data_IF_684109790722
#
_entry.id   IF_684109790722
#
_cell.length_a   1.000
_cell.length_b   1.000
_cell.length_c   1.000
_cell.angle_alpha   90.00
_cell.angle_beta   90.00
_cell.angle_gamma   90.00
#
_symmetry.space_group_name_H-M   'P 1'
#
loop_
_entity.id
_entity.type
_entity.pdbx_description
1 polymer ?
#
# COMPACT_ATOMS: atom_id res chain seq x y z
N UNK A 1 -7.51 8.14 3.55
CA UNK A 1 -6.60 7.24 2.66
C UNK A 1 -7.48 7.09 1.47
N UNK A 2 -8.77 7.04 1.53
CA UNK A 2 -8.91 6.47 -0.19
C UNK A 2 -9.11 7.22 -1.02
N UNK A 3 -9.25 8.47 -0.57
CA UNK A 3 -9.24 10.13 -1.07
C UNK A 3 -7.84 10.33 -1.70
N UNK A 4 -7.29 10.08 -0.56
CA UNK A 4 -5.83 10.65 -0.80
C UNK A 4 -4.98 9.83 -2.22
N UNK A 5 -5.19 8.29 -2.12
CA UNK A 5 -4.52 7.39 -2.71
C UNK A 5 -5.55 7.73 -4.38
N UNK A 6 -6.46 8.05 -4.27
CA UNK A 6 -6.97 8.57 -5.97
C UNK A 6 -6.36 9.92 -6.26
N UNK A 7 -6.03 11.04 -5.40
CA UNK A 7 -5.75 12.01 -5.65
C UNK A 7 -4.15 11.91 -6.39
N UNK A 8 -3.05 11.21 -5.71
CA UNK A 8 -1.74 10.58 -5.89
C UNK A 8 -2.14 9.81 -7.35
N UNK A 9 -2.55 8.67 -7.42
CA UNK A 9 -3.03 8.43 -8.44
C UNK A 9 -3.05 9.24 -9.90
N UNK A 10 -4.45 10.01 -9.92
CA UNK A 10 -4.69 10.80 -10.93
C UNK A 10 -3.67 11.76 -11.39
N UNK A 11 -2.93 12.73 -10.16
CA UNK A 11 -1.84 13.77 -10.69
C UNK A 11 -0.43 13.06 -10.86
N UNK A 12 -0.36 11.67 -10.34
CA UNK A 12 1.27 11.48 -9.71
C UNK A 12 1.84 10.06 -10.36
N UNK A 13 0.75 9.13 -11.12
CA UNK A 13 1.21 7.78 -11.23
C UNK A 13 2.17 7.48 -12.40
N UNK A 14 2.21 8.44 -13.39
CA UNK A 14 2.73 8.56 -14.71
C UNK A 14 4.21 9.11 -14.62
N UNK A 15 4.11 9.92 -12.90
CA UNK A 15 5.29 10.81 -12.63
C UNK A 15 6.48 10.32 -11.97
N UNK A 16 6.06 8.97 -11.44
CA UNK A 16 6.88 8.47 -9.90
C UNK A 16 6.75 6.88 -10.09
N UNK A 17 8.06 6.30 -9.63
CA UNK A 17 7.84 4.97 -9.62
C UNK A 17 7.82 4.37 -8.26
N UNK A 18 7.66 4.86 -7.49
CA UNK A 18 7.63 4.29 -6.05
C UNK A 18 6.66 5.35 -5.09
N UNK A 19 5.76 4.76 -4.53
CA UNK A 19 4.76 5.39 -3.65
C UNK A 19 4.72 4.74 -2.41
N UNK A 20 5.25 5.98 -0.95
CA UNK A 20 4.98 5.55 -0.14
C UNK A 20 3.47 6.16 0.83
N UNK A 21 3.73 5.38 1.82
CA UNK A 21 2.93 6.12 2.68
C UNK A 21 3.28 6.29 3.87
N UNK A 22 3.25 7.35 4.79
CA UNK A 22 4.09 7.31 6.16
C UNK A 22 3.19 7.96 6.80
N UNK A 23 3.39 7.56 8.46
CA UNK A 23 2.54 8.54 9.19
C UNK A 23 3.80 9.40 9.99
N UNK A 24 2.67 10.50 10.56
CA UNK A 24 3.50 11.83 11.28
C UNK A 24 4.87 11.52 12.28
N UNK A 25 4.98 10.39 12.79
CA UNK A 25 5.75 10.06 13.31
C UNK A 25 7.15 9.14 13.11
N UNK A 26 7.27 9.08 11.56
CA UNK A 26 7.64 8.15 11.05
C UNK A 26 8.98 8.70 9.82
N UNK A 27 10.46 8.69 10.15
CA UNK A 27 11.70 9.20 9.74
C UNK A 27 11.78 7.76 8.53
N UNK A 28 12.61 8.80 7.42
CA UNK A 28 12.43 7.44 6.21
C UNK A 28 14.46 8.14 6.04
N UNK A 29 14.94 7.14 5.98
CA UNK A 29 16.76 7.10 5.61
C UNK A 29 16.55 6.79 3.94
N UNK A 30 16.76 7.75 3.02
CA UNK A 30 16.46 7.87 1.88
C UNK A 30 17.55 6.94 1.04
N UNK A 31 19.11 7.14 2.02
CA UNK A 31 20.16 5.93 1.18
C UNK A 31 19.37 4.81 1.04
N UNK A 32 19.28 4.37 2.52
CA UNK A 32 18.94 3.17 2.45
C UNK A 32 17.49 2.64 1.73
N UNK A 33 16.42 2.96 1.53
CA UNK A 33 15.79 3.32 0.58
C UNK A 33 16.28 3.04 -1.18
N UNK A 34 16.83 3.79 -1.46
CA UNK A 34 17.96 4.02 -2.84
C UNK A 34 18.29 2.29 -3.01
N UNK A 35 18.88 2.17 -2.31
CA UNK A 35 19.43 0.82 -2.02
C UNK A 35 18.67 -0.23 -2.53
N UNK A 36 17.68 -0.21 -1.56
CA UNK A 36 16.46 -0.70 -1.68
C UNK A 36 15.51 -1.21 -3.03
N UNK A 37 15.91 -0.20 -3.64
CA UNK A 37 15.69 -0.29 -5.21
C UNK A 37 16.32 -0.30 -6.17
N UNK A 38 17.49 -0.74 -6.10
CA UNK A 38 18.66 -0.98 -7.01
C UNK A 38 18.42 -1.91 -7.71
N UNK A 39 18.00 -3.17 -6.90
CA UNK A 39 17.64 -4.45 -7.86
C UNK A 39 16.17 -4.74 -8.01
N UNK A 40 15.70 -3.40 -8.16
CA UNK A 40 13.98 -3.50 -8.42
C UNK A 40 13.51 -2.83 -9.94
N UNK A 41 12.25 -3.46 -10.30
CA UNK A 41 12.05 -3.02 -11.12
C UNK A 41 10.43 -2.35 -10.72
N UNK A 42 10.09 -1.11 -11.15
CA UNK A 42 8.97 -0.32 -10.32
C UNK A 42 7.77 -0.99 -11.54
N UNK A 43 8.07 -1.46 -12.62
CA UNK A 43 6.76 -2.26 -13.73
C UNK A 43 6.29 -3.26 -13.16
N UNK A 44 7.35 -3.96 -12.40
CA UNK A 44 6.88 -5.34 -11.84
C UNK A 44 5.66 -5.67 -10.33
N UNK A 45 5.29 -6.23 -9.76
CA UNK A 45 4.51 -6.18 -8.75
C UNK A 45 5.21 -6.04 -7.59
N UNK A 46 5.66 -4.39 -6.84
CA UNK A 46 6.10 -4.90 -5.60
C UNK A 46 5.31 -4.23 -4.85
N UNK A 47 5.48 -5.01 -3.04
CA UNK A 47 5.31 -3.96 -2.11
C UNK A 47 5.76 -4.33 -1.08
N UNK A 48 6.42 -3.55 -0.22
CA UNK A 48 7.31 -3.27 1.10
C UNK A 48 6.89 -2.58 2.29
N UNK A 49 6.72 -3.25 3.33
CA UNK A 49 6.80 -2.73 4.69
C UNK A 49 6.75 -3.48 5.73
N UNK A 50 6.45 -3.42 7.11
CA UNK A 50 6.38 -4.17 8.27
C UNK A 50 5.32 -5.45 8.02
N UNK A 51 5.48 -6.09 7.63
CA UNK A 51 4.71 -7.71 7.82
C UNK A 51 4.11 -8.08 9.02
N UNK A 52 3.18 -8.46 9.21
CA UNK A 52 2.98 -8.72 10.29
C UNK A 52 2.12 -9.83 10.04
N UNK A 53 2.33 -10.78 10.45
CA UNK A 53 1.77 -12.53 10.14
C UNK A 53 0.47 -12.87 10.68
N UNK A 54 -0.64 -12.60 10.33
CA UNK A 54 -1.83 -12.81 10.98
C UNK A 54 -2.21 -14.75 11.05
N UNK A 55 -2.83 -15.09 11.84
CA UNK A 55 -2.95 -16.52 11.74
C UNK A 55 -4.91 -16.11 11.86
N UNK A 56 -5.53 -15.38 11.22
CA UNK A 56 -6.77 -14.99 11.09
C UNK A 56 -7.63 -16.30 10.29
N UNK A 57 -8.86 -16.71 10.85
CA UNK A 57 -9.12 -18.22 10.59
C UNK A 57 -9.92 -17.61 9.17
N UNK A 58 -9.98 -16.16 8.66
CA UNK A 58 -10.57 -16.34 7.72
C UNK A 58 -9.54 -15.92 6.15
N UNK A 59 -8.68 -15.80 6.66
CA UNK A 59 -7.51 -15.61 5.37
C UNK A 59 -6.49 -16.20 5.42
N UNK A 60 -5.94 -16.45 3.93
CA UNK A 60 -5.28 -17.40 3.69
C UNK A 60 -3.96 -17.84 4.52
N UNK A 61 -3.18 -19.25 5.50
CA UNK A 61 -2.18 -18.94 6.58
C UNK A 61 -0.94 -18.31 6.11
N UNK A 62 -0.90 -17.94 4.89
CA UNK A 62 0.18 -17.15 4.16
C UNK A 62 0.25 -16.00 3.91
N UNK A 63 -1.22 -15.25 4.20
CA UNK A 63 -1.35 -13.80 4.04
C UNK A 63 -0.71 -13.21 4.65
N UNK A 64 0.24 -12.62 3.78
CA UNK A 64 0.85 -11.05 4.32
C UNK A 64 0.74 -9.77 3.92
N UNK A 65 0.36 -8.84 4.47
CA UNK A 65 -0.42 -7.89 4.56
C UNK A 65 0.62 -6.92 5.50
N UNK A 66 1.23 -5.96 4.84
CA UNK A 66 2.46 -4.91 5.76
C UNK A 66 1.19 -4.20 6.18
N UNK A 67 0.97 -4.31 7.53
CA UNK A 67 0.31 -3.54 8.78
C UNK A 67 1.74 -2.89 9.52
N UNK A 68 1.35 -1.72 9.19
CA UNK A 68 2.35 -0.85 9.75
C UNK A 68 2.21 0.81 9.46
N UNK A 69 2.69 1.86 10.34
CA UNK A 69 2.42 3.36 10.12
C UNK A 69 2.57 3.35 8.41
N UNK A 70 3.70 2.95 7.56
CA UNK A 70 4.54 3.31 6.78
C UNK A 70 4.33 2.05 5.80
N UNK A 71 4.45 1.99 4.45
CA UNK A 71 4.64 1.00 3.34
C UNK A 71 5.13 1.57 2.00
N UNK A 72 5.86 1.32 1.15
CA UNK A 72 6.42 1.41 0.16
C UNK A 72 5.53 0.52 -1.40
N UNK A 73 5.20 0.79 -2.13
CA UNK A 73 4.44 -0.09 -3.40
C UNK A 73 5.18 0.39 -4.73
N UNK A 74 5.87 -0.36 -5.53
CA UNK A 74 6.00 -0.37 -7.07
C UNK A 74 4.42 0.67 -7.46
N UNK A 75 4.51 1.58 -8.61
CA UNK A 75 3.22 2.11 -9.40
C UNK A 75 2.60 0.91 -9.88
N UNK A 76 3.47 -0.10 -10.35
CA UNK A 76 2.38 -1.27 -10.93
C UNK A 76 1.51 -2.14 -10.25
N UNK A 77 1.99 -1.84 -8.91
CA UNK A 77 0.80 -2.39 -7.63
C UNK A 77 0.19 -1.37 -7.38
N UNK A 78 0.36 0.37 -7.61
CA UNK A 78 -0.24 0.87 -6.78
C UNK A 78 -1.70 1.25 -7.66
N UNK A 79 -1.21 0.91 -9.16
CA UNK A 79 -2.67 1.48 -10.12
C UNK A 79 -3.81 0.25 -10.00
N UNK A 80 -3.81 -0.93 -9.82
CA UNK A 80 -4.58 -1.64 -9.61
C UNK A 80 -5.46 -1.63 -7.87
N UNK A 81 -4.60 -1.29 -6.96
CA UNK A 81 -5.15 -1.40 -6.02
C UNK A 81 -6.09 0.27 -5.93
N UNK A 82 -6.04 1.19 -6.72
CA UNK A 82 -6.50 2.70 -6.45
C UNK A 82 -8.25 1.98 -7.71
N UNK A 83 -7.58 1.48 -8.78
CA UNK A 83 -8.61 1.31 -9.87
C UNK A 83 -9.41 0.43 -9.42
N UNK A 84 -8.78 -1.14 -8.69
CA UNK A 84 -9.75 -2.00 -9.00
C UNK A 84 -9.85 -2.69 -7.41
N UNK A 85 -8.94 -2.43 -6.82
CA UNK A 85 -9.43 -2.89 -5.09
C UNK A 85 -10.08 -1.55 -4.61
N UNK A 86 -9.93 -0.45 -4.48
CA UNK A 86 -10.20 0.77 -3.78
C UNK A 86 -12.07 0.52 -4.05
N UNK A 87 -12.90 1.13 -2.89
CA UNK A 87 -14.18 1.28 -3.17
C UNK A 87 -14.75 -0.32 -3.78
N UNK A 88 -14.36 -0.98 -4.52
CA UNK A 88 -14.85 -2.63 -4.67
C UNK A 88 -15.22 -3.38 -4.02
N UNK A 89 -16.76 -3.64 -3.24
CA UNK A 89 -17.19 -4.61 -2.24
C UNK A 89 -16.80 -5.85 -2.17
N UNK A 90 -16.62 -6.96 -3.51
CA UNK A 90 -16.17 -7.72 -3.30
C UNK A 90 -14.64 -8.01 -2.59
N UNK A 91 -13.86 -6.50 -2.65
CA UNK A 91 -11.89 -7.00 -2.54
C UNK A 91 -11.88 -6.38 -1.48
N UNK A 92 -12.53 -4.83 -1.11
CA UNK A 92 -12.55 -4.22 0.17
C UNK A 92 -13.82 -4.60 0.70
N UNK A 93 -13.75 -5.19 1.50
CA UNK A 93 -14.64 -5.83 2.84
C UNK A 93 -14.31 -5.04 3.98
N UNK A 94 -14.27 -3.80 3.75
CA UNK A 94 -14.23 -2.79 5.32
C UNK A 94 -15.73 -2.73 5.39
N UNK A 95 -16.13 -3.27 6.05
CA UNK A 95 -17.48 -2.84 6.87
C UNK A 95 -17.39 -1.36 7.67
N UNK A 96 -17.71 -0.52 7.47
CA UNK A 96 -17.53 0.75 8.23
C UNK A 96 -18.20 0.31 9.33
N UNK A 97 -17.43 -0.22 10.49
CA UNK A 97 -17.93 0.05 11.76
C UNK A 97 -18.43 1.67 11.87
N UNK A 98 -20.04 1.51 11.38
CA UNK A 98 -20.15 3.07 12.46
C UNK A 98 -20.29 2.92 13.51
N UNK A 99 -19.48 3.64 13.75
CA UNK A 99 -19.97 4.05 15.17
C UNK A 99 -20.64 5.05 15.31
N UNK A 100 -22.46 4.43 15.79
CA UNK A 100 -23.51 4.54 16.15
C UNK A 100 -23.25 5.74 16.99
N UNK A 101 -23.03 6.42 17.32
CA UNK A 101 -23.68 7.68 18.10
C UNK A 101 -25.10 7.50 18.20
#
# INVERSE_FOLDING_TARGET
>A
MYHAFKYVYEHYIDKYDWFMRIDCGTCVVMENLRILFLDKDPNEHYYSGFNLTYKLSRLPKDFQYPRGRSYIKSSKTFSPLVTKGLGNKKYCKIRMIVLKT
#
